data_IF_860150328357
#
_entry.id   IF_860150328357
#
_cell.length_a   1.000
_cell.length_b   1.000
_cell.length_c   1.000
_cell.angle_alpha   90.00
_cell.angle_beta   90.00
_cell.angle_gamma   90.00
#
_symmetry.space_group_name_H-M   'P 1'
#
loop_
_entity.id
_entity.type
_entity.pdbx_description
1 polymer ?
#
# COMPACT_ATOMS: atom_id res chain seq x y z
N UNK A 1 -12.15 -25.52 -8.77
CA UNK A 1 -11.57 -24.39 -9.46
C UNK A 1 -10.61 -25.03 -9.91
N UNK A 2 -10.02 -24.67 -11.36
CA UNK A 2 -8.76 -24.86 -11.58
C UNK A 2 -7.56 -23.80 -11.55
N UNK A 3 -6.83 -24.18 -10.44
CA UNK A 3 -5.62 -22.78 -9.66
C UNK A 3 -5.15 -22.68 -11.41
N UNK A 4 -4.99 -23.01 -12.59
CA UNK A 4 -4.10 -22.58 -13.32
C UNK A 4 -5.13 -21.66 -14.60
N UNK A 5 -6.19 -22.06 -14.71
CA UNK A 5 -7.44 -21.00 -15.28
C UNK A 5 -7.25 -20.06 -14.33
N UNK A 6 -7.22 -19.98 -13.34
CA UNK A 6 -7.33 -18.53 -12.19
C UNK A 6 -6.24 -17.39 -12.63
N UNK A 7 -5.01 -18.46 -12.08
CA UNK A 7 -3.62 -17.33 -12.57
C UNK A 7 -3.67 -17.14 -14.10
N UNK A 8 -3.80 -17.72 -15.20
CA UNK A 8 -3.97 -17.16 -16.00
C UNK A 8 -4.74 -16.08 -16.79
N UNK A 9 -6.25 -16.29 -15.96
CA UNK A 9 -7.08 -15.27 -16.00
C UNK A 9 -6.74 -13.63 -15.36
N UNK A 10 -6.43 -14.12 -14.01
CA UNK A 10 -6.06 -12.72 -12.87
C UNK A 10 -4.45 -12.59 -12.57
N UNK A 11 -3.63 -13.38 -13.52
CA UNK A 11 -2.33 -12.87 -12.42
C UNK A 11 -1.86 -13.64 -11.05
N UNK A 12 -0.73 -13.64 -11.02
CA UNK A 12 -0.44 -14.19 -9.69
C UNK A 12 -0.72 -13.56 -8.66
N UNK A 13 -0.12 -12.23 -8.40
CA UNK A 13 -0.55 -11.49 -7.27
C UNK A 13 -1.63 -11.15 -7.64
N UNK A 14 -2.99 -10.90 -8.06
CA UNK A 14 -4.10 -11.00 -7.93
C UNK A 14 -5.09 -12.38 -7.35
N UNK A 15 -4.33 -12.97 -7.69
CA UNK A 15 -4.88 -14.31 -6.97
C UNK A 15 -4.21 -14.24 -6.02
N UNK A 16 -3.25 -14.19 -5.47
CA UNK A 16 -2.95 -14.32 -4.05
C UNK A 16 -3.41 -13.33 -3.25
N UNK A 17 -3.68 -12.13 -3.57
CA UNK A 17 -4.66 -11.11 -2.51
C UNK A 17 -5.65 -11.67 -2.71
N UNK A 18 -6.36 -12.22 -3.45
CA UNK A 18 -7.68 -12.83 -3.48
C UNK A 18 -7.73 -13.79 -2.42
N UNK A 19 -7.32 -14.65 -2.39
CA UNK A 19 -6.93 -15.66 -1.43
C UNK A 19 -7.05 -15.18 -0.01
N UNK A 20 -5.81 -13.77 0.01
CA UNK A 20 -5.30 -13.88 1.18
C UNK A 20 -6.47 -12.95 2.01
N UNK A 21 -7.24 -12.02 1.25
CA UNK A 21 -8.22 -11.40 1.72
C UNK A 21 -9.63 -11.51 1.93
N UNK A 22 -9.83 -12.62 1.24
CA UNK A 22 -11.56 -13.82 1.32
C UNK A 22 -11.75 -14.19 2.86
N UNK A 23 -10.64 -14.68 3.39
CA UNK A 23 -10.79 -15.07 4.50
C UNK A 23 -9.86 -14.87 5.65
N UNK A 24 -10.20 -15.10 7.12
CA UNK A 24 -8.86 -15.29 8.09
C UNK A 24 -7.97 -16.89 7.93
N UNK A 25 -6.85 -16.93 8.46
CA UNK A 25 -6.08 -18.39 7.89
C UNK A 25 -6.87 -19.61 8.02
N UNK A 26 -7.76 -19.34 9.22
CA UNK A 26 -8.44 -21.08 9.97
C UNK A 26 -9.72 -20.40 9.27
N UNK A 27 -10.76 -20.11 8.51
CA UNK A 27 -11.60 -20.32 8.08
C UNK A 27 -11.73 -20.70 6.89
N UNK A 28 -12.57 -21.05 6.91
CA UNK A 28 -12.83 -21.78 5.48
C UNK A 28 -13.27 -20.79 4.33
N UNK A 29 -12.47 -21.21 3.14
CA UNK A 29 -12.64 -19.86 2.02
C UNK A 29 -14.00 -20.60 1.37
N UNK A 30 -14.95 -20.00 0.97
CA UNK A 30 -15.54 -20.33 -0.30
C UNK A 30 -15.44 -19.99 -1.23
N UNK A 31 -14.50 -20.47 -2.37
CA UNK A 31 -14.04 -19.52 -3.78
C UNK A 31 -15.31 -19.91 -4.65
N UNK A 32 -15.52 -18.36 -4.26
CA UNK A 32 -16.75 -17.90 -5.79
C UNK A 32 -15.44 -17.04 -6.88
N UNK A 33 -16.16 -16.67 -7.94
CA UNK A 33 -15.98 -15.80 -8.77
C UNK A 33 -16.12 -14.12 -8.23
N UNK A 34 -15.55 -14.02 -7.22
CA UNK A 34 -15.94 -12.92 -6.52
C UNK A 34 -15.66 -11.69 -6.74
N UNK A 35 -16.10 -10.81 -6.82
CA UNK A 35 -15.73 -9.47 -7.55
C UNK A 35 -14.39 -8.67 -7.17
N UNK A 36 -13.30 -8.85 -8.09
CA UNK A 36 -11.98 -8.23 -7.62
C UNK A 36 -11.86 -6.70 -7.75
N UNK A 37 -13.17 -6.26 -8.23
CA UNK A 37 -13.17 -4.86 -8.21
C UNK A 37 -12.38 -3.94 -7.23
N UNK A 38 -12.57 -4.83 -5.69
CA UNK A 38 -11.99 -3.94 -4.79
C UNK A 38 -10.44 -3.64 -4.31
N UNK A 39 -9.67 -5.08 -4.67
CA UNK A 39 -8.21 -5.18 -4.59
C UNK A 39 -7.60 -4.45 -5.94
N UNK A 40 -8.74 -4.46 -7.16
CA UNK A 40 -8.18 -3.50 -8.14
C UNK A 40 -8.29 -2.26 -8.25
N UNK A 41 -9.40 -1.30 -7.72
CA UNK A 41 -9.20 -0.10 -7.25
C UNK A 41 -8.44 0.15 -6.20
N UNK A 42 -7.62 -0.66 -5.29
CA UNK A 42 -6.60 -0.50 -4.25
C UNK A 42 -5.25 -0.45 -4.78
N UNK A 43 -4.94 -1.30 -5.60
CA UNK A 43 -3.56 -1.59 -6.69
C UNK A 43 -3.43 -0.50 -7.58
N UNK A 44 -4.95 0.34 -7.62
CA UNK A 44 -4.95 1.69 -9.07
C UNK A 44 -4.28 2.60 -8.22
N UNK A 45 -4.85 2.56 -6.60
CA UNK A 45 -4.51 3.64 -6.21
C UNK A 45 -3.00 3.35 -5.66
N UNK A 46 -2.79 2.42 -5.13
CA UNK A 46 -1.37 2.13 -5.05
C UNK A 46 -0.16 2.82 -5.98
N UNK A 47 -0.52 2.29 -7.05
CA UNK A 47 0.08 2.52 -8.66
C UNK A 47 0.24 4.13 -8.82
N UNK A 48 -0.87 4.81 -8.15
CA UNK A 48 -1.08 6.21 -8.23
C UNK A 48 -0.29 6.82 -7.38
N UNK A 49 0.34 6.97 -6.34
CA UNK A 49 0.78 6.96 -5.39
C UNK A 49 2.40 6.59 -5.91
N UNK A 50 3.11 5.54 -6.21
CA UNK A 50 4.09 5.81 -6.74
C UNK A 50 4.36 6.45 -7.87
N UNK A 51 3.83 6.58 -8.96
CA UNK A 51 3.75 7.43 -10.42
C UNK A 51 3.73 8.99 -9.32
N UNK A 52 2.87 9.68 -8.58
CA UNK A 52 3.10 10.71 -8.04
C UNK A 52 4.40 11.22 -7.42
N UNK A 53 4.85 10.33 -6.86
CA UNK A 53 6.09 10.20 -5.95
C UNK A 53 6.99 10.20 -7.04
N UNK A 54 7.25 9.25 -7.95
CA UNK A 54 8.05 9.40 -9.00
C UNK A 54 8.21 10.77 -10.14
N UNK A 55 7.03 11.14 -10.37
CA UNK A 55 7.14 12.23 -11.18
C UNK A 55 7.59 13.66 -10.19
N UNK A 56 7.22 13.35 -8.91
CA UNK A 56 7.05 15.04 -8.20
C UNK A 56 8.28 14.98 -7.49
N UNK A 57 9.19 13.59 -7.81
CA UNK A 57 10.57 13.70 -7.40
C UNK A 57 11.97 14.20 -8.70
N UNK A 58 11.07 13.83 -9.60
CA UNK A 58 11.36 14.44 -10.85
C UNK A 58 11.34 15.72 -11.13
N UNK A 59 10.59 16.03 -10.93
CA UNK A 59 10.53 17.61 -10.70
C UNK A 59 11.68 18.52 -9.79
N UNK A 60 11.10 17.70 -8.50
CA UNK A 60 12.26 18.73 -7.63
C UNK A 60 13.77 18.79 -7.76
N UNK A 61 14.14 17.44 -8.66
CA UNK A 61 15.73 17.39 -9.12
C UNK A 61 16.10 18.65 -10.38
N UNK A 62 15.05 18.32 -11.04
CA UNK A 62 15.09 19.46 -12.23
C UNK A 62 14.96 20.80 -11.86
N UNK A 63 14.08 21.22 -10.47
CA UNK A 63 14.27 22.58 -10.24
C UNK A 63 15.15 22.99 -9.77
N UNK A 64 16.02 22.41 -8.77
CA UNK A 64 17.08 22.26 -8.32
C UNK A 64 16.70 23.10 -6.45
N UNK A 65 15.39 23.45 -6.49
CA UNK A 65 14.88 24.69 -5.64
C UNK A 65 14.53 23.14 -4.34
N UNK A 66 15.12 24.04 -2.91
CA UNK A 66 15.16 23.70 -2.11
C UNK A 66 13.26 24.19 -1.60
N UNK A 67 12.47 22.85 -1.18
CA UNK A 67 11.15 22.67 -0.92
C UNK A 67 11.39 23.38 0.76
N UNK A 68 10.60 24.34 1.26
CA UNK A 68 10.68 24.45 2.66
C UNK A 68 9.48 22.97 3.36
N UNK A 69 10.58 22.38 4.29
CA UNK A 69 9.98 21.06 5.17
C UNK A 69 9.17 22.07 5.86
N UNK A 70 7.77 20.89 5.72
CA UNK A 70 6.58 21.19 7.28
C UNK A 70 6.96 20.54 8.45
N UNK A 71 7.01 20.78 9.14
CA UNK A 71 7.77 20.32 10.08
C UNK A 71 6.36 19.37 10.76
N UNK A 72 5.28 20.04 10.72
CA UNK A 72 4.40 19.45 11.72
C UNK A 72 3.80 18.33 10.46
N UNK A 73 3.42 18.54 9.03
CA UNK A 73 3.60 17.22 8.08
C UNK A 73 4.34 16.38 8.44
N UNK A 74 5.77 16.54 8.53
CA UNK A 74 6.78 15.79 9.13
C UNK A 74 6.56 14.56 10.29
N UNK A 75 6.00 15.20 11.14
CA UNK A 75 5.42 14.35 12.30
C UNK A 75 4.31 13.76 12.24
N UNK A 76 3.60 14.35 11.77
CA UNK A 76 2.07 13.61 11.04
C UNK A 76 2.50 12.17 10.28
N UNK A 77 3.26 12.11 9.53
CA UNK A 77 4.02 11.38 8.41
C UNK A 77 4.54 10.30 9.46
N UNK A 78 5.29 10.62 9.91
CA UNK A 78 6.55 9.70 11.12
C UNK A 78 5.65 8.80 11.86
N UNK A 79 4.39 9.78 12.30
CA UNK A 79 2.95 8.50 13.53
C UNK A 79 2.82 8.03 12.71
N UNK A 80 2.23 8.15 11.51
CA UNK A 80 1.71 7.05 10.15
C UNK A 80 2.58 6.43 9.78
N UNK A 81 3.49 6.25 9.75
CA UNK A 81 4.76 4.82 9.48
C UNK A 81 4.82 4.34 10.38
N UNK A 82 4.69 4.83 11.67
CA UNK A 82 5.21 3.66 12.87
C UNK A 82 3.68 3.39 13.33
N UNK A 83 2.85 3.94 12.92
CA UNK A 83 1.77 3.26 13.20
C UNK A 83 1.51 1.95 12.46
N UNK A 84 1.41 2.27 10.61
CA UNK A 84 0.97 1.19 10.08
C UNK A 84 2.16 0.23 9.78
N UNK A 85 3.49 0.37 9.95
CA UNK A 85 4.27 -0.77 9.92
C UNK A 85 4.46 -1.77 11.08
N UNK A 86 4.14 -0.92 12.38
CA UNK A 86 4.17 -2.08 13.56
C UNK A 86 2.91 -2.88 13.51
N UNK A 87 1.76 -2.04 13.33
CA UNK A 87 0.28 -2.72 13.31
C UNK A 87 0.41 -4.03 11.86
N UNK A 88 1.19 -3.92 11.24
CA UNK A 88 0.72 -4.59 9.79
C UNK A 88 1.77 -5.59 9.98
N UNK A 89 3.06 -5.43 10.49
CA UNK A 89 4.20 -6.55 11.17
C UNK A 89 3.72 -7.48 12.04
N UNK A 90 3.25 -6.67 12.85
CA UNK A 90 1.84 -7.50 13.86
C UNK A 90 1.02 -8.07 13.18
N UNK A 91 0.76 -8.02 12.62
CA UNK A 91 -0.60 -8.83 11.62
C UNK A 91 0.26 -10.06 11.25
N UNK A 92 1.58 -9.91 10.34
CA UNK A 92 2.04 -10.31 9.62
C UNK A 92 2.57 -11.43 10.23
N UNK A 93 3.63 -11.17 11.06
CA UNK A 93 4.60 -11.90 11.81
C UNK A 93 4.68 -12.80 13.11
N UNK A 94 3.18 -12.23 13.56
CA UNK A 94 2.84 -13.05 14.70
C UNK A 94 1.47 -13.37 14.98
N UNK A 95 0.67 -12.89 14.52
CA UNK A 95 -0.86 -13.11 14.38
C UNK A 95 -1.28 -14.35 13.08
N UNK A 96 -0.62 -13.91 12.52
CA UNK A 96 -1.11 -14.51 10.70
C UNK A 96 -2.37 -14.37 10.61
N UNK A 97 -2.44 -13.24 10.47
CA UNK A 97 -3.74 -12.07 10.40
C UNK A 97 -3.96 -11.54 9.07
N UNK A 98 -3.58 -12.22 7.89
CA UNK A 98 -3.13 -11.26 6.75
C UNK A 98 -4.15 -10.92 5.50
N UNK A 99 -5.57 -11.25 5.89
CA UNK A 99 -6.60 -10.08 5.58
C UNK A 99 -6.59 -9.26 6.90
N UNK A 100 -6.09 -8.76 7.39
CA UNK A 100 -6.29 -7.98 9.01
C UNK A 100 -4.32 -6.73 8.37
N UNK A 101 -3.65 -7.37 7.82
CA UNK A 101 -2.71 -6.67 7.20
C UNK A 101 -2.93 -6.05 6.10
N UNK A 102 -3.66 -6.58 5.42
CA UNK A 102 -4.04 -6.28 3.85
C UNK A 102 -5.27 -4.81 4.12
N UNK A 103 -6.07 -4.96 5.33
CA UNK A 103 -6.42 -3.72 5.37
C UNK A 103 -6.19 -2.76 5.86
N UNK A 104 -4.96 -2.94 6.69
CA UNK A 104 -4.00 -1.71 7.34
C UNK A 104 -3.73 -0.83 6.14
N UNK A 105 -2.70 -1.79 5.30
CA UNK A 105 -2.29 -1.74 4.05
C UNK A 105 -3.04 -0.49 3.00
N UNK A 106 -4.08 -1.02 3.19
CA UNK A 106 -5.54 -0.07 2.67
C UNK A 106 -5.67 0.84 3.06
N UNK A 107 -5.67 0.69 4.21
CA UNK A 107 -5.64 2.14 5.24
C UNK A 107 -4.37 3.28 5.21
N UNK A 108 -3.00 2.26 4.94
CA UNK A 108 -1.62 3.18 5.02
C UNK A 108 -1.94 3.84 3.38
N UNK A 109 -2.17 3.48 2.98
CA UNK A 109 -2.39 3.77 0.72
C UNK A 109 -4.05 4.82 1.19
N UNK A 110 -4.72 4.64 2.01
CA UNK A 110 -5.50 5.79 2.16
C UNK A 110 -5.10 7.20 2.85
N UNK A 111 -4.02 6.81 3.67
CA UNK A 111 -3.78 8.37 4.35
C UNK A 111 -2.66 8.83 3.82
N UNK A 112 -1.64 8.27 2.82
CA UNK A 112 -0.97 9.01 1.47
C UNK A 112 -1.90 9.93 0.72
N UNK A 113 -2.87 9.15 -0.06
CA UNK A 113 -3.70 9.67 -0.48
C UNK A 113 -4.22 10.79 -0.18
N UNK A 114 -4.18 11.25 0.64
CA UNK A 114 -4.91 12.35 1.23
C UNK A 114 -3.49 13.67 1.40
N UNK A 115 -2.46 13.52 1.29
CA UNK A 115 -1.51 13.64 1.08
C UNK A 115 -1.28 14.86 -0.07
N UNK A 116 -0.83 16.07 -0.02
CA UNK A 116 -0.81 17.08 -1.56
C UNK A 116 0.85 16.39 -2.47
N UNK A 117 0.25 15.76 -3.47
CA UNK A 117 1.37 15.25 -4.57
C UNK A 117 2.94 15.70 -4.20
N UNK A 118 2.97 16.92 -4.38
CA UNK A 118 3.93 17.58 -4.17
C UNK A 118 5.07 17.61 -3.07
N UNK A 119 4.34 17.33 -1.93
CA UNK A 119 5.03 16.70 -0.83
C UNK A 119 5.63 15.52 -0.97
N UNK A 120 5.56 14.83 -1.76
CA UNK A 120 6.12 13.57 -1.93
C UNK A 120 7.76 13.60 -2.83
N UNK A 121 8.09 14.87 -3.52
CA UNK A 121 9.10 15.37 -3.87
C UNK A 121 10.00 15.74 -3.03
N UNK A 122 9.59 16.14 -1.80
CA UNK A 122 10.56 16.91 -1.05
C UNK A 122 10.34 16.41 0.44
N UNK A 123 9.59 15.73 0.86
CA UNK A 123 9.53 14.68 2.18
C UNK A 123 10.01 13.58 2.57
N UNK A 124 11.11 13.84 3.53
CA UNK A 124 11.83 12.79 3.65
C UNK A 124 10.91 11.18 4.47
N UNK A 125 10.06 11.92 5.00
CA UNK A 125 9.09 10.62 5.78
C UNK A 125 8.03 10.59 4.61
N UNK A 126 7.59 11.29 4.05
CA UNK A 126 6.40 10.43 2.68
C UNK A 126 7.13 10.06 1.65
N UNK A 127 8.81 9.48 1.36
CA UNK A 127 9.33 8.63 0.92
C UNK A 127 9.75 7.57 1.95
N UNK A 128 9.85 7.44 2.99
CA UNK A 128 9.63 6.81 4.17
C UNK A 128 8.50 5.90 4.10
N UNK A 129 6.97 6.45 4.09
CA UNK A 129 6.21 5.94 4.20
C UNK A 129 5.75 4.93 2.98
N UNK A 130 5.95 5.71 1.71
CA UNK A 130 5.76 5.00 0.44
C UNK A 130 6.70 3.44 0.31
N UNK A 131 8.12 3.86 0.44
CA UNK A 131 9.31 2.73 0.87
C UNK A 131 8.32 1.56 1.55
N UNK A 132 7.91 2.20 2.87
CA UNK A 132 7.39 0.63 3.96
C UNK A 132 6.38 0.37 3.48
N UNK A 133 5.02 0.82 2.64
CA UNK A 133 4.14 0.94 2.01
C UNK A 133 4.20 -0.40 0.87
N UNK A 134 5.65 -0.09 -0.14
CA UNK A 134 5.70 -1.31 -0.85
C UNK A 134 6.80 -2.52 -0.58
N UNK A 135 7.45 -1.94 0.36
CA UNK A 135 8.35 -2.88 0.86
C UNK A 135 7.36 -4.02 1.57
N UNK A 136 6.32 -3.92 2.56
CA UNK A 136 5.28 -4.65 3.02
C UNK A 136 3.97 -5.42 2.40
N UNK A 137 4.26 -4.84 0.92
CA UNK A 137 3.56 -5.75 0.13
C UNK A 137 4.08 -6.55 -0.99
N UNK A 138 5.51 -7.04 -0.96
CA UNK A 138 6.24 -7.95 -0.78
C UNK A 138 6.09 -9.49 -0.29
#
# INVERSE_FOLDING_TARGET
VDPLDVLERNGVDMTRLQLLDSAAPRQAINWEESDQKGLRKWLDRVAWIISAYVDERKKAIESGAETPINSKLEETLRENYNFFVRNTSMCLEVLNLHNTALARLQGFTNALRKIDPSVFGSSPEAERCIYALITMMQ
#
